data_IF_409650347606
#
_entry.id   IF_409650347606
#
_cell.length_a   1.000
_cell.length_b   1.000
_cell.length_c   1.000
_cell.angle_alpha   90.00
_cell.angle_beta   90.00
_cell.angle_gamma   90.00
#
_symmetry.space_group_name_H-M   'P 1'
#
loop_
_entity.id
_entity.type
_entity.pdbx_description
1 polymer ?
#
# COMPACT_ATOMS: atom_id res chain seq x y z
N UNK A 1 1.57 18.34 -18.22
CA UNK A 1 0.48 17.37 -18.59
C UNK A 1 -0.32 18.17 -17.92
N UNK A 2 -1.73 18.54 -18.17
CA UNK A 2 -2.76 19.12 -16.77
C UNK A 2 -4.19 18.46 -17.58
N UNK A 3 -4.60 18.10 -16.68
CA UNK A 3 -5.78 17.00 -16.77
C UNK A 3 -7.00 18.34 -16.25
N UNK A 4 -7.98 18.42 -16.73
CA UNK A 4 -9.39 19.16 -16.64
C UNK A 4 -9.89 18.61 -15.99
N UNK A 5 -9.62 17.10 -16.35
CA UNK A 5 -10.87 15.99 -15.69
C UNK A 5 -10.39 14.35 -15.07
N UNK A 6 -10.58 15.10 -13.72
CA UNK A 6 -10.15 14.03 -12.87
C UNK A 6 -10.73 13.33 -12.02
N UNK A 7 -11.14 12.50 -11.98
CA UNK A 7 -12.45 11.82 -11.17
C UNK A 7 -11.89 10.47 -10.17
N UNK A 8 -12.22 10.54 -9.07
CA UNK A 8 -11.75 9.24 -8.05
C UNK A 8 -12.63 8.67 -7.85
N UNK A 9 -12.75 7.80 -6.67
CA UNK A 9 -13.90 7.23 -6.26
C UNK A 9 -14.28 7.75 -5.15
N UNK A 10 -15.33 7.45 -3.92
CA UNK A 10 -15.55 9.05 -3.30
C UNK A 10 -14.95 8.01 -1.90
N UNK A 11 -14.29 6.85 -1.78
CA UNK A 11 -13.77 6.59 -0.64
C UNK A 11 -12.11 5.98 -0.80
N UNK A 12 -11.62 5.91 0.30
CA UNK A 12 -10.56 5.40 0.09
C UNK A 12 -9.91 4.33 -0.74
N UNK A 13 -10.27 2.91 -0.19
CA UNK A 13 -9.97 1.72 -0.62
C UNK A 13 -10.65 1.44 -2.01
N UNK A 14 -11.74 1.77 -2.40
CA UNK A 14 -12.25 1.65 -3.70
C UNK A 14 -11.18 2.56 -4.74
N UNK A 15 -10.53 3.99 -4.65
CA UNK A 15 -9.91 4.43 -4.80
C UNK A 15 -8.41 4.22 -5.35
N UNK A 16 -7.91 3.67 -4.31
CA UNK A 16 -6.55 3.04 -4.14
C UNK A 16 -6.95 1.40 -5.15
N UNK A 17 -7.46 0.52 -4.75
CA UNK A 17 -7.98 -0.33 -5.84
C UNK A 17 -8.22 0.14 -7.33
N UNK A 18 -9.03 0.90 -7.61
CA UNK A 18 -8.97 1.19 -9.05
C UNK A 18 -7.70 1.84 -9.01
N UNK A 19 -7.01 2.76 -8.55
CA UNK A 19 -5.17 3.11 -9.20
C UNK A 19 -4.54 2.02 -9.56
N UNK A 20 -4.95 0.90 -8.43
CA UNK A 20 -3.86 0.52 -8.47
C UNK A 20 -3.18 -0.95 -9.18
N UNK A 21 -5.21 -1.02 -9.91
CA UNK A 21 -5.44 -1.74 -11.08
C UNK A 21 -5.50 -1.72 -12.72
N UNK A 22 -5.84 -0.30 -12.51
CA UNK A 22 -6.32 0.14 -13.78
C UNK A 22 -7.75 0.31 -13.81
N UNK A 23 -8.51 -0.59 -13.12
CA UNK A 23 -10.07 -1.41 -13.33
C UNK A 23 -11.17 -0.56 -12.31
N UNK A 24 -12.45 -0.61 -12.68
CA UNK A 24 -13.36 -0.19 -11.72
C UNK A 24 -13.71 -0.83 -10.33
N UNK A 25 -13.50 -0.44 -9.57
CA UNK A 25 -13.07 -0.66 -7.90
C UNK A 25 -14.17 -2.36 -7.72
N UNK A 26 -15.27 -1.66 -8.23
CA UNK A 26 -16.61 -2.72 -8.08
C UNK A 26 -15.99 -4.08 -8.68
N UNK A 27 -15.43 -4.18 -10.13
CA UNK A 27 -15.04 -5.10 -10.91
C UNK A 27 -14.01 -6.19 -9.85
N UNK A 28 -13.04 -5.15 -9.13
CA UNK A 28 -11.74 -5.79 -8.74
C UNK A 28 -12.47 -5.98 -7.11
N UNK A 29 -13.68 -6.15 -6.51
CA UNK A 29 -14.21 -6.62 -5.32
C UNK A 29 -14.31 -4.88 -4.06
N UNK A 30 -14.03 -4.11 -4.37
CA UNK A 30 -13.91 -2.97 -3.99
C UNK A 30 -14.73 -1.46 -3.89
N UNK A 31 -15.91 -1.58 -4.23
CA UNK A 31 -17.58 -1.24 -3.88
C UNK A 31 -17.35 -0.08 -2.85
N UNK A 32 -16.38 -0.54 -1.78
CA UNK A 32 -16.72 -0.31 -0.55
C UNK A 32 -15.51 -0.44 0.16
N UNK A 33 -15.00 0.34 1.09
CA UNK A 33 -13.75 0.29 2.23
C UNK A 33 -14.20 -0.98 2.94
N UNK A 34 -13.12 -1.41 3.32
CA UNK A 34 -12.24 -2.83 3.80
C UNK A 34 -13.09 -3.48 4.63
N UNK A 35 -13.71 -2.44 5.98
CA UNK A 35 -14.40 -2.43 6.98
C UNK A 35 -16.13 -2.99 6.73
N UNK A 36 -16.21 -2.12 5.61
CA UNK A 36 -17.60 -2.38 5.37
C UNK A 36 -18.07 -3.67 4.23
N UNK A 37 -16.45 -4.84 3.91
CA UNK A 37 -16.92 -5.56 3.23
C UNK A 37 -17.69 -6.72 3.18
N UNK A 38 -18.68 -6.88 2.42
CA UNK A 38 -19.82 -7.96 2.56
C UNK A 38 -19.78 -9.12 1.64
N UNK A 39 -20.60 -10.03 1.49
CA UNK A 39 -20.48 -11.20 0.46
C UNK A 39 -20.84 -11.09 -1.07
N UNK A 40 -21.30 -9.77 -0.88
CA UNK A 40 -21.84 -9.37 -2.60
C UNK A 40 -20.97 -8.86 -3.50
N UNK A 41 -21.33 -9.70 -4.40
CA UNK A 41 -20.49 -9.28 -5.80
C UNK A 41 -19.91 -7.49 -5.80
N UNK A 42 -18.78 -7.61 -6.13
CA UNK A 42 -18.43 -5.94 -5.80
C UNK A 42 -17.80 -5.03 -4.80
N UNK A 43 -18.07 -6.33 -3.42
CA UNK A 43 -17.96 -5.46 -2.04
C UNK A 43 -16.89 -6.26 -1.27
N UNK A 44 -16.44 -7.53 -1.61
CA UNK A 44 -16.14 -8.21 -0.76
C UNK A 44 -14.73 -7.80 0.08
N UNK A 45 -14.28 -6.78 -0.63
CA UNK A 45 -12.85 -6.58 -0.73
C UNK A 45 -11.54 -7.32 -0.62
N UNK A 46 -11.73 -8.38 -1.29
CA UNK A 46 -11.15 -9.08 -2.02
C UNK A 46 -10.37 -9.23 -3.35
N UNK A 47 -8.78 -8.52 -3.13
CA UNK A 47 -8.45 -8.81 -4.77
C UNK A 47 -8.44 -9.80 -5.14
N UNK A 48 -9.09 -10.35 -6.78
CA UNK A 48 -9.49 -11.23 -7.40
C UNK A 48 -8.10 -11.94 -8.01
N UNK A 49 -8.24 -13.03 -8.44
CA UNK A 49 -6.81 -13.15 -8.95
C UNK A 49 -6.94 -13.06 -10.53
N UNK A 50 -7.92 -12.88 -10.87
CA UNK A 50 -7.68 -12.12 -12.47
C UNK A 50 -7.32 -10.87 -12.66
N UNK A 51 -7.17 -10.11 -11.19
CA UNK A 51 -6.47 -8.73 -11.47
C UNK A 51 -4.96 -8.51 -11.02
N UNK A 52 -4.45 -8.02 -11.56
CA UNK A 52 -2.82 -7.47 -10.94
C UNK A 52 -2.48 -6.65 -10.76
N UNK A 53 -1.67 -6.28 -9.92
CA UNK A 53 -1.66 -4.05 -9.82
C UNK A 53 -0.54 -4.09 -10.41
N UNK A 54 -0.39 -2.72 -10.47
CA UNK A 54 0.51 -1.89 -11.40
C UNK A 54 2.15 -2.70 -11.27
N UNK A 55 2.32 -2.70 -9.50
CA UNK A 55 3.34 -3.41 -8.92
C UNK A 55 3.55 -3.91 -9.71
N UNK A 56 3.00 -5.47 -9.51
CA UNK A 56 3.00 -6.56 -9.76
C UNK A 56 3.40 -6.52 -11.22
N UNK A 57 2.70 -6.11 -12.22
CA UNK A 57 2.86 -5.71 -13.92
C UNK A 57 4.64 -5.17 -13.42
N UNK A 58 4.68 -3.70 -12.90
CA UNK A 58 6.49 -3.21 -13.16
C UNK A 58 7.84 -3.93 -12.55
N UNK A 59 7.33 -4.69 -11.79
CA UNK A 59 8.34 -6.05 -11.56
C UNK A 59 8.07 -6.38 -12.27
N UNK A 60 7.16 -7.12 -12.98
CA UNK A 60 7.76 -7.96 -14.00
C UNK A 60 8.31 -7.81 -15.36
N UNK A 61 8.42 -6.39 -15.31
CA UNK A 61 9.04 -6.06 -16.68
C UNK A 61 10.74 -4.89 -15.75
N UNK A 62 11.08 -5.60 -14.93
CA UNK A 62 12.21 -5.29 -14.11
C UNK A 62 12.01 -4.16 -13.66
N UNK A 63 11.16 -3.63 -13.00
CA UNK A 63 11.34 -2.03 -11.78
C UNK A 63 11.43 -3.11 -10.75
N UNK A 64 11.98 -2.12 -9.74
CA UNK A 64 11.68 -2.08 -8.31
C UNK A 64 10.50 -1.63 -7.66
N UNK A 65 10.04 -1.75 -6.60
CA UNK A 65 8.55 -1.67 -6.38
C UNK A 65 8.45 -1.18 -5.14
N UNK A 66 8.11 -0.01 -4.40
CA UNK A 66 8.12 0.11 -3.10
C UNK A 66 6.58 1.00 -2.94
N UNK A 67 6.01 0.66 -1.96
CA UNK A 67 4.84 1.56 -1.27
C UNK A 67 5.49 2.32 -0.04
N UNK A 68 5.14 3.08 0.77
CA UNK A 68 4.81 3.97 1.74
C UNK A 68 3.51 4.52 2.11
N UNK A 69 3.58 4.85 3.84
CA UNK A 69 2.30 5.13 3.86
C UNK A 69 1.08 4.35 4.28
N UNK A 70 -0.26 4.92 3.77
CA UNK A 70 -1.35 4.06 3.83
C UNK A 70 -1.83 3.27 2.69
N UNK A 71 -1.98 1.73 3.14
CA UNK A 71 -2.59 0.75 2.25
C UNK A 71 -4.07 0.92 2.01
N UNK A 72 -4.57 0.38 3.11
CA UNK A 72 -6.20 0.48 3.06
C UNK A 72 -6.71 -0.43 2.02
N UNK A 73 -6.04 -1.23 1.87
CA UNK A 73 -6.59 -2.96 0.97
C UNK A 73 -6.55 -4.33 1.07
N UNK A 74 -5.76 -4.07 2.60
CA UNK A 74 -5.80 -5.67 3.12
C UNK A 74 -7.54 -5.56 3.69
N UNK A 75 -7.83 -7.00 3.99
CA UNK A 75 -9.38 -7.13 4.54
C UNK A 75 -8.91 -7.21 5.86
N UNK A 76 -9.98 -6.33 6.66
CA UNK A 76 -10.00 -6.56 7.92
C UNK A 76 -9.30 -7.73 8.88
N UNK A 77 -9.65 -9.28 8.49
CA UNK A 77 -9.73 -10.17 8.99
C UNK A 77 -8.02 -10.59 8.81
N UNK A 78 -7.11 -10.02 7.68
CA UNK A 78 -5.74 -10.12 7.38
C UNK A 78 -5.06 -8.86 7.90
N UNK A 79 -5.73 -7.86 8.64
CA UNK A 79 -4.41 -6.83 9.59
C UNK A 79 -3.79 -7.15 10.98
N UNK A 80 -3.34 -8.21 10.76
CA UNK A 80 -2.76 -8.96 12.16
C UNK A 80 -1.48 -9.30 11.99
N UNK A 81 -0.54 -9.31 12.64
CA UNK A 81 1.07 -9.45 12.11
C UNK A 81 1.52 -10.97 12.12
N UNK A 82 0.10 -11.98 12.61
CA UNK A 82 0.51 -13.35 12.22
C UNK A 82 -0.36 -13.73 10.94
N UNK A 83 -0.42 -13.00 10.07
CA UNK A 83 -1.32 -13.16 8.74
C UNK A 83 -2.53 -13.55 9.22
N UNK A 84 -2.71 -14.37 7.87
CA UNK A 84 -2.20 -14.68 6.39
C UNK A 84 -2.12 -13.18 5.78
N UNK A 85 -0.97 -13.43 4.90
CA UNK A 85 -0.70 -11.97 4.14
C UNK A 85 -0.65 -12.02 2.81
N UNK A 86 -2.01 -12.52 2.13
CA UNK A 86 -2.36 -13.05 1.33
C UNK A 86 -2.63 -11.48 0.38
N UNK A 87 -3.14 -10.74 1.51
CA UNK A 87 -3.89 -9.23 0.63
C UNK A 87 -2.77 -8.31 0.92
N UNK A 88 -2.03 -8.65 1.75
CA UNK A 88 -0.78 -7.93 2.09
C UNK A 88 -0.18 -6.93 0.45
N UNK A 89 0.60 -5.43 0.74
CA UNK A 89 1.06 -4.91 -0.11
C UNK A 89 1.95 -6.02 -1.21
N UNK A 90 3.00 -6.44 -0.34
CA UNK A 90 3.99 -7.33 -0.85
C UNK A 90 3.82 -8.07 -1.50
N UNK A 91 2.05 -9.18 -1.25
CA UNK A 91 1.85 -10.33 -2.25
C UNK A 91 0.94 -9.13 -3.38
N UNK A 92 0.99 -8.30 -3.43
CA UNK A 92 0.65 -7.54 -4.68
C UNK A 92 1.22 -6.82 -5.72
N UNK A 93 2.66 -7.57 -5.62
CA UNK A 93 3.77 -7.08 -6.14
C UNK A 93 4.85 -6.27 -5.66
N UNK A 94 4.79 -4.91 -4.52
CA UNK A 94 5.31 -4.84 -3.82
C UNK A 94 6.57 -5.29 -3.26
N UNK A 95 7.90 -5.24 -3.63
CA UNK A 95 9.23 -5.05 -2.96
C UNK A 95 9.62 -4.66 -1.72
N UNK A 96 9.13 -4.24 -1.09
CA UNK A 96 9.38 -3.37 -0.07
C UNK A 96 8.09 -2.72 0.14
N UNK A 97 8.09 -2.57 1.58
CA UNK A 97 6.13 -1.61 2.21
C UNK A 97 7.06 -1.22 3.18
N UNK A 98 6.38 0.13 3.88
CA UNK A 98 6.74 0.49 5.43
C UNK A 98 5.35 1.36 5.21
N UNK A 99 4.45 1.23 6.26
CA UNK A 99 3.34 1.93 6.37
C UNK A 99 2.08 1.50 7.60
N UNK A 100 0.81 1.67 6.85
CA UNK A 100 -0.25 0.83 7.73
C UNK A 100 -1.24 0.33 7.13
N UNK A 101 -1.54 -0.48 7.43
CA UNK A 101 -2.69 -1.28 6.84
C UNK A 101 -3.86 -0.77 7.00
N UNK A 102 -4.34 0.15 7.77
CA UNK A 102 -6.00 0.34 8.47
C UNK A 102 -6.52 1.66 7.57
N UNK A 103 -7.57 2.17 8.10
CA UNK A 103 -8.64 3.16 7.43
C UNK A 103 -7.60 4.20 7.87
N UNK A 104 -7.13 4.53 9.63
CA UNK A 104 -6.48 5.95 9.37
C UNK A 104 -5.39 5.29 10.89
N UNK A 105 -4.73 6.07 11.20
CA UNK A 105 -3.67 5.92 11.86
C UNK A 105 -3.46 7.57 12.37
N UNK A 106 -2.86 7.35 13.83
CA UNK A 106 -2.47 8.86 14.24
C UNK A 106 -1.11 9.53 14.32
N UNK A 107 -0.35 10.41 13.84
CA UNK A 107 0.88 10.80 13.25
C UNK A 107 1.91 10.86 14.21
N UNK A 108 1.63 10.56 15.52
CA UNK A 108 2.38 10.66 16.54
C UNK A 108 2.88 9.20 16.96
N UNK A 109 1.98 8.55 16.69
CA UNK A 109 2.11 6.74 17.73
C UNK A 109 1.66 5.96 16.76
N UNK A 110 1.84 5.85 15.56
CA UNK A 110 0.82 4.93 14.71
C UNK A 110 1.59 3.20 14.71
N UNK A 111 0.95 2.70 14.77
CA UNK A 111 1.02 1.37 14.09
C UNK A 111 1.48 0.62 12.85
N UNK A 112 2.78 0.74 12.75
CA UNK A 112 3.58 0.47 11.29
C UNK A 112 3.88 -1.08 11.15
N UNK A 113 4.41 -0.98 9.84
CA UNK A 113 4.66 -2.85 8.98
C UNK A 113 5.84 -2.24 8.48
N UNK A 114 6.95 -2.67 8.36
CA UNK A 114 8.10 -2.97 7.50
C UNK A 114 7.50 -4.27 6.79
N UNK A 115 7.33 -4.94 5.68
CA UNK A 115 6.75 -5.55 5.13
C UNK A 115 5.53 -6.09 5.58
N UNK A 116 6.25 -7.32 6.02
CA UNK A 116 4.98 -8.30 7.20
C UNK A 116 5.11 -8.16 8.48
N UNK A 117 6.40 -7.56 9.07
CA UNK A 117 7.07 -7.08 10.51
C UNK A 117 6.61 -6.16 11.17
N UNK A 118 5.73 -5.95 12.18
CA UNK A 118 5.54 -4.68 13.12
C UNK A 118 7.00 -4.14 13.57
N UNK A 119 6.99 -3.07 13.39
CA UNK A 119 7.80 -2.07 13.39
C UNK A 119 8.07 -1.08 14.36
N UNK A 120 8.84 -1.01 15.47
CA UNK A 120 9.17 -0.33 16.92
C UNK A 120 9.58 1.04 16.52
N UNK A 121 8.80 2.22 17.11
CA UNK A 121 9.02 3.66 16.40
C UNK A 121 10.33 4.03 16.72
N UNK A 122 11.26 4.80 16.13
CA UNK A 122 12.56 5.06 16.42
C UNK A 122 12.36 6.22 17.39
N UNK A 123 11.69 6.74 18.00
CA UNK A 123 11.27 7.79 19.06
C UNK A 123 9.73 7.46 19.56
N UNK A 124 9.53 7.95 20.64
CA UNK A 124 8.07 8.38 21.27
C UNK A 124 7.46 9.40 21.02
N UNK A 125 6.04 9.60 20.99
CA UNK A 125 5.89 10.60 20.64
C UNK A 125 6.22 12.54 21.31
N UNK A 126 6.64 12.53 22.74
CA UNK A 126 7.63 12.88 23.43
C UNK A 126 8.45 13.42 23.22
N UNK A 127 9.19 12.45 22.62
CA UNK A 127 10.60 12.80 21.67
C UNK A 127 10.30 13.31 19.98
N UNK A 128 9.39 13.91 20.19
CA UNK A 128 8.88 14.34 18.65
C UNK A 128 8.58 13.39 17.75
N UNK A 129 8.56 12.79 17.52
CA UNK A 129 7.90 11.16 16.63
C UNK A 129 6.86 12.11 15.65
N UNK A 130 7.24 11.80 13.89
CA UNK A 130 5.87 12.36 13.43
C UNK A 130 6.03 11.47 12.14
N UNK A 131 5.07 10.80 11.54
CA UNK A 131 4.84 9.80 10.63
C UNK A 131 5.44 10.23 9.52
N UNK A 132 4.80 11.43 9.29
CA UNK A 132 5.30 11.77 7.05
C UNK A 132 6.79 12.25 7.52
N UNK A 133 7.72 12.61 8.07
CA UNK A 133 8.92 12.67 8.07
C UNK A 133 9.54 10.77 8.18
N UNK A 134 9.44 10.27 8.84
CA UNK A 134 9.55 8.78 9.26
C UNK A 134 9.58 8.19 7.85
N UNK A 135 7.91 8.76 7.23
CA UNK A 135 8.02 7.81 6.11
C UNK A 135 8.53 8.40 4.57
N UNK A 136 9.26 9.61 4.42
CA UNK A 136 9.96 10.50 4.15
C UNK A 136 11.40 9.71 4.23
N UNK A 137 11.90 9.68 5.03
CA UNK A 137 13.47 8.83 5.50
C UNK A 137 13.36 7.52 4.99
N UNK A 138 12.52 6.36 5.29
CA UNK A 138 12.87 5.53 4.28
C UNK A 138 12.44 5.09 3.31
N UNK A 139 11.62 6.20 2.65
CA UNK A 139 11.37 6.13 0.75
C UNK A 139 12.91 6.53 0.29
N UNK A 140 13.17 7.79 1.22
CA UNK A 140 14.90 7.96 0.79
C UNK A 140 16.11 7.24 0.84
N UNK A 141 15.63 6.44 1.95
CA UNK A 141 16.98 5.00 2.18
C UNK A 141 16.78 4.12 1.25
N UNK A 142 15.51 3.95 1.02
CA UNK A 142 15.00 2.88 -0.12
C UNK A 142 15.90 2.75 -1.36
N UNK A 143 15.36 3.88 -1.77
CA UNK A 143 16.29 5.12 -3.39
C UNK A 143 17.45 4.73 -3.01
N UNK A 144 17.75 5.07 -2.48
CA UNK A 144 19.71 4.99 -2.16
C UNK A 144 20.33 3.81 -1.73
N UNK A 145 19.69 3.33 -1.46
CA UNK A 145 19.98 1.52 -1.40
C UNK A 145 19.82 0.52 -2.70
N UNK A 146 19.14 1.51 -3.39
CA UNK A 146 18.54 0.48 -4.27
C UNK A 146 19.88 0.87 -5.95
N UNK A 147 19.64 1.95 -5.70
CA UNK A 147 20.69 2.96 -6.20
C UNK A 147 21.93 2.22 -6.55
N UNK A 148 22.40 1.86 -5.18
CA UNK A 148 23.57 1.27 -4.59
C UNK A 148 23.80 -0.26 -5.09
N UNK A 149 23.02 -0.94 -4.74
CA UNK A 149 23.02 -2.29 -4.99
C UNK A 149 22.34 -2.73 -6.30
N UNK A 150 21.66 -2.12 -7.17
CA UNK A 150 21.24 -2.28 -8.31
C UNK A 150 20.88 -1.35 -9.30
N UNK A 151 22.16 -0.46 -10.16
CA UNK A 151 21.91 -0.06 -10.29
C UNK A 151 21.09 -0.13 -12.08
N UNK A 152 21.15 -1.15 -12.32
CA UNK A 152 20.81 -1.56 -13.57
C UNK A 152 19.49 -1.79 -13.75
N UNK A 153 18.82 -1.78 -12.63
CA UNK A 153 16.97 -1.68 -12.14
C UNK A 153 16.55 -0.26 -12.69
N UNK A 154 15.98 -0.99 -13.34
CA UNK A 154 14.62 0.60 -13.71
C UNK A 154 14.39 1.16 -12.54
N UNK A 155 14.78 2.09 -11.77
CA UNK A 155 13.80 2.85 -10.61
C UNK A 155 12.78 3.84 -10.79
N UNK A 156 11.40 3.59 -10.05
CA UNK A 156 10.92 4.76 -10.55
C UNK A 156 11.39 6.37 -10.42
N UNK A 157 11.82 7.10 -11.04
CA UNK A 157 12.63 8.25 -11.05
C UNK A 157 10.93 9.04 -10.92
#
# INVERSE_FOLDING_TARGET
MRYNNFHVNALCSPTRAALLSGRNAHEIGFGTITEGANREPGYTSIWPKNAVSIAEVLKRNGYSTAAFGKWHNTPTWEVNPAGPFTHWPTSLGFEYFYGFLGAATTQYDPALFQNTTPVELPKTPEQGYRLNPDLVDHAEQWVHQHDASAPDRKGVS
#
